data_IF_089070654092
#
_entry.id   IF_089070654092
#
_cell.length_a   1.000
_cell.length_b   1.000
_cell.length_c   1.000
_cell.angle_alpha   90.00
_cell.angle_beta   90.00
_cell.angle_gamma   90.00
#
_symmetry.space_group_name_H-M   'P 1'
#
loop_
_entity.id
_entity.type
_entity.pdbx_description
1 polymer ?
#
# COMPACT_ATOMS: atom_id res chain seq x y z
N UNK A 1 37.61 -4.40 47.63
CA UNK A 1 36.75 -5.78 47.21
C UNK A 1 35.85 -6.25 47.42
N UNK A 2 34.63 -6.11 46.36
CA UNK A 2 34.69 -5.67 45.06
C UNK A 2 33.57 -5.18 44.46
N UNK A 3 33.36 -3.93 43.43
CA UNK A 3 32.66 -3.80 42.78
C UNK A 3 31.99 -4.81 41.93
N UNK A 4 31.44 -5.76 42.26
CA UNK A 4 30.47 -6.84 41.55
C UNK A 4 29.70 -6.12 40.50
N UNK A 5 29.94 -6.01 39.06
CA UNK A 5 29.28 -5.83 37.75
C UNK A 5 27.83 -6.71 37.98
N UNK A 6 26.99 -6.04 38.09
CA UNK A 6 25.83 -6.66 37.78
C UNK A 6 25.19 -5.80 36.51
N UNK A 7 26.02 -5.83 35.58
CA UNK A 7 25.36 -5.49 33.90
C UNK A 7 25.55 -7.09 33.39
N UNK A 8 24.29 -7.89 34.08
CA UNK A 8 23.72 -8.79 32.99
C UNK A 8 22.34 -8.73 33.02
N UNK A 9 22.05 -7.55 32.15
CA UNK A 9 20.52 -7.50 32.20
C UNK A 9 19.62 -7.82 30.68
N UNK A 10 20.40 -8.95 30.12
CA UNK A 10 20.36 -9.31 28.57
C UNK A 10 21.23 -10.65 28.61
N UNK A 11 20.79 -11.61 29.42
CA UNK A 11 21.19 -13.11 28.73
C UNK A 11 19.50 -13.27 27.96
N UNK A 12 19.64 -13.52 26.98
CA UNK A 12 18.41 -14.28 26.10
C UNK A 12 18.26 -15.41 26.43
N UNK A 13 17.66 -15.67 27.15
CA UNK A 13 17.23 -17.25 27.25
C UNK A 13 17.17 -17.95 25.54
N UNK A 14 17.64 -19.09 25.43
CA UNK A 14 18.57 -19.56 24.20
C UNK A 14 17.31 -19.73 23.20
N UNK A 15 17.45 -19.23 21.83
CA UNK A 15 16.37 -19.33 20.68
C UNK A 15 15.09 -18.64 20.71
N UNK A 16 14.54 -18.34 21.86
CA UNK A 16 12.87 -17.93 21.16
C UNK A 16 13.02 -16.35 20.98
N UNK A 17 12.91 -16.10 19.72
CA UNK A 17 12.26 -14.79 19.37
C UNK A 17 10.87 -14.25 20.11
N UNK A 18 11.21 -12.87 20.47
CA UNK A 18 10.19 -12.39 21.42
C UNK A 18 8.95 -11.97 20.00
N UNK A 19 7.88 -12.56 20.52
CA UNK A 19 6.95 -11.84 20.02
C UNK A 19 6.18 -10.34 19.75
N UNK A 20 6.24 -9.43 19.22
CA UNK A 20 5.93 -8.46 18.98
C UNK A 20 4.25 -8.09 18.24
N UNK A 21 3.87 -7.23 19.22
CA UNK A 21 2.21 -6.91 19.03
C UNK A 21 2.49 -4.95 18.43
N UNK A 22 1.85 -4.75 17.50
CA UNK A 22 2.44 -3.48 17.30
C UNK A 22 0.90 -2.49 17.58
N UNK A 23 1.04 -1.47 19.35
CA UNK A 23 -0.14 -0.63 19.42
C UNK A 23 -0.89 -0.29 18.74
N UNK A 24 -2.54 -0.06 18.65
CA UNK A 24 -3.22 0.83 17.46
C UNK A 24 -3.18 2.62 17.89
N UNK A 25 -3.01 3.73 16.76
CA UNK A 25 -3.07 4.32 16.51
C UNK A 25 -3.52 5.63 18.18
N UNK A 26 -4.51 4.81 18.79
CA UNK A 26 -5.09 5.72 20.14
C UNK A 26 -4.88 5.18 21.32
N UNK A 27 -4.02 4.06 21.16
CA UNK A 27 -3.19 3.46 22.52
C UNK A 27 -2.24 3.62 22.68
N UNK A 28 -1.76 3.90 23.59
CA UNK A 28 -0.24 4.63 24.77
C UNK A 28 0.17 3.38 25.52
N UNK A 29 1.63 3.15 25.73
CA UNK A 29 1.86 2.50 26.49
C UNK A 29 1.78 2.38 28.04
N UNK A 30 1.17 4.00 28.39
CA UNK A 30 0.90 4.51 29.61
C UNK A 30 -0.40 3.99 29.72
N UNK A 31 -1.68 3.72 29.33
CA UNK A 31 -2.63 3.87 29.23
C UNK A 31 -3.20 2.00 28.64
N UNK A 32 -2.44 1.47 28.42
CA UNK A 32 -2.88 0.22 27.82
C UNK A 32 -2.63 -1.07 29.00
N UNK A 33 -4.35 -1.80 29.03
CA UNK A 33 -4.41 -3.23 29.96
C UNK A 33 -3.89 -4.08 29.36
N UNK A 34 -3.64 -4.69 30.21
CA UNK A 34 -2.89 -6.62 30.06
C UNK A 34 -4.20 -7.22 28.82
N UNK A 35 -5.65 -6.97 29.11
CA UNK A 35 -6.47 -7.43 27.99
C UNK A 35 -6.57 -7.13 26.55
N UNK A 36 -6.11 -5.69 26.80
CA UNK A 36 -5.92 -5.08 25.47
C UNK A 36 -4.67 -5.44 24.85
N UNK A 37 -3.78 -5.48 25.43
CA UNK A 37 -2.01 -6.28 25.13
C UNK A 37 -2.38 -7.57 24.35
N UNK A 38 -2.80 -8.55 25.29
CA UNK A 38 -3.21 -10.36 24.69
C UNK A 38 -4.01 -9.90 23.43
N UNK A 39 -5.17 -8.72 23.45
CA UNK A 39 -5.95 -8.66 22.14
C UNK A 39 -5.50 -8.73 20.90
N UNK A 40 -3.54 -7.88 20.88
CA UNK A 40 -2.81 -7.00 19.92
C UNK A 40 -2.34 -8.78 19.57
N UNK A 41 -1.85 -9.49 20.42
CA UNK A 41 -1.39 -10.79 20.13
C UNK A 41 -1.82 -11.87 19.33
N UNK A 42 -3.58 -11.75 19.45
CA UNK A 42 -3.82 -12.46 18.62
C UNK A 42 -3.90 -12.08 16.79
N UNK A 43 -3.15 -11.22 16.44
CA UNK A 43 -2.97 -10.49 15.32
C UNK A 43 -1.41 -11.38 15.43
N UNK A 44 -0.77 -12.06 13.82
CA UNK A 44 -1.60 -12.12 12.60
C UNK A 44 -2.87 -12.88 12.56
N UNK A 45 -4.09 -12.92 11.87
CA UNK A 45 -4.98 -13.36 12.27
C UNK A 45 -5.20 -14.70 10.39
N UNK A 46 -5.16 -15.66 10.93
CA UNK A 46 -5.34 -16.31 9.34
C UNK A 46 -7.06 -16.36 9.01
N UNK A 47 -7.57 -15.75 7.85
CA UNK A 47 -9.16 -15.99 8.07
C UNK A 47 -9.06 -17.04 6.98
N UNK A 48 -8.66 -17.45 6.09
CA UNK A 48 -8.85 -18.40 4.86
C UNK A 48 -7.45 -17.93 3.71
N UNK A 49 -7.95 -19.19 2.82
CA UNK A 49 -6.90 -18.97 1.46
C UNK A 49 -8.10 -18.41 0.32
N UNK A 50 -7.52 -17.70 -0.42
CA UNK A 50 -8.07 -17.40 -1.61
C UNK A 50 -7.39 -17.27 -3.14
N UNK A 51 -7.85 -18.20 -4.12
CA UNK A 51 -7.39 -18.54 -5.20
C UNK A 51 -5.69 -19.03 -4.96
N UNK A 52 -5.49 -19.74 -3.59
CA UNK A 52 -4.24 -20.81 -3.43
C UNK A 52 -3.35 -19.33 -2.45
N UNK A 53 -3.91 -18.30 -2.26
CA UNK A 53 -2.99 -17.23 -1.66
C UNK A 53 -3.63 -17.15 -0.04
N UNK A 54 -2.87 -17.38 0.69
CA UNK A 54 -3.08 -17.75 2.39
C UNK A 54 -3.85 -15.67 2.80
N UNK A 55 -5.00 -15.80 2.98
CA UNK A 55 -5.67 -14.71 3.21
C UNK A 55 -5.42 -14.26 5.04
N UNK A 56 -4.64 -12.62 4.88
CA UNK A 56 -4.29 -12.89 6.31
C UNK A 56 -4.71 -11.65 7.01
N UNK A 57 -5.00 -10.74 8.06
CA UNK A 57 -5.80 -9.60 8.43
C UNK A 57 -4.21 -9.76 10.06
N UNK A 58 -4.03 -8.11 9.43
CA UNK A 58 -3.15 -7.91 10.41
C UNK A 58 -3.03 -6.02 10.49
N UNK A 59 -2.45 -5.49 11.57
CA UNK A 59 -2.03 -4.08 11.75
C UNK A 59 -0.64 -3.68 11.75
N UNK A 60 -0.77 -2.65 10.97
CA UNK A 60 0.98 -2.43 10.55
C UNK A 60 1.07 -0.64 10.45
N UNK A 61 1.96 -0.13 10.45
CA UNK A 61 2.10 1.42 10.63
C UNK A 61 0.96 2.35 9.96
N UNK A 62 0.54 1.75 9.04
CA UNK A 62 -0.58 2.63 8.33
C UNK A 62 -1.74 2.67 8.86
N UNK A 63 -1.81 1.17 9.72
CA UNK A 63 -3.35 1.08 10.21
C UNK A 63 -3.74 -0.85 9.84
N UNK A 64 -4.94 -1.19 10.29
CA UNK A 64 -5.46 -2.43 9.94
C UNK A 64 -5.23 -2.67 8.18
N UNK A 65 -4.94 -3.72 7.67
CA UNK A 65 -4.63 -4.42 6.01
C UNK A 65 -5.64 -5.77 6.09
N UNK A 66 -5.79 -6.36 5.17
CA UNK A 66 -5.86 -7.46 4.66
C UNK A 66 -4.28 -8.03 3.78
N UNK A 67 -3.80 -8.80 4.23
CA UNK A 67 -2.87 -9.51 2.69
C UNK A 67 -3.39 -10.82 2.42
N UNK A 68 -3.37 -10.68 0.74
CA UNK A 68 -3.01 -11.61 0.24
C UNK A 68 -2.57 -11.92 -0.92
N UNK A 69 -1.60 -12.96 -0.31
CA UNK A 69 0.04 -13.56 -1.21
C UNK A 69 0.64 -11.60 -0.70
N UNK A 70 0.97 -11.44 -2.07
CA UNK A 70 2.11 -9.90 -2.14
C UNK A 70 1.45 -8.41 -2.28
N UNK A 71 0.13 -9.11 -2.51
CA UNK A 71 -1.16 -7.49 -2.39
C UNK A 71 -1.72 -7.19 -0.97
N UNK A 72 -1.33 -6.00 -0.96
CA UNK A 72 -2.68 -5.06 0.80
C UNK A 72 -3.02 -4.63 0.54
N UNK A 73 -3.91 -4.97 0.90
CA UNK A 73 -5.88 -4.23 0.76
C UNK A 73 -5.67 -3.46 2.38
N UNK A 74 -5.92 -2.01 2.07
CA UNK A 74 -5.93 -1.29 3.28
C UNK A 74 -7.44 -1.51 4.15
N UNK A 75 -7.74 -1.90 5.25
CA UNK A 75 -9.17 -1.99 5.90
C UNK A 75 -9.91 -0.41 6.04
N UNK A 76 -11.01 -0.33 6.05
CA UNK A 76 -11.86 1.09 6.09
C UNK A 76 -11.39 1.63 7.66
N UNK A 77 -11.24 2.51 8.11
CA UNK A 77 -10.97 2.82 9.45
C UNK A 77 -12.31 2.53 10.79
N UNK A 78 -13.16 2.16 9.95
CA UNK A 78 -14.57 1.68 10.50
C UNK A 78 -14.83 0.25 10.80
N UNK A 79 -13.96 -0.11 10.35
CA UNK A 79 -13.55 -1.68 10.49
C UNK A 79 -12.33 -2.37 11.16
N UNK A 80 -12.31 -3.18 11.95
CA UNK A 80 -11.27 -3.89 12.73
C UNK A 80 -10.39 -5.25 12.47
N UNK A 81 -8.80 -5.16 11.90
CA UNK A 81 -8.53 -6.41 11.62
C UNK A 81 -8.75 -7.75 12.17
N UNK A 82 -9.30 -7.20 13.66
CA UNK A 82 -9.86 -8.39 14.32
C UNK A 82 -11.55 -9.07 14.17
N UNK A 83 -12.16 -7.97 13.88
CA UNK A 83 -13.35 -8.71 13.62
C UNK A 83 -13.84 -8.95 12.25
N UNK A 84 -12.82 -8.75 11.09
CA UNK A 84 -13.30 -8.83 9.90
C UNK A 84 -13.38 -10.35 9.90
N UNK A 85 -14.44 -10.25 8.43
CA UNK A 85 -14.63 -12.14 8.13
C UNK A 85 -14.04 -11.74 6.54
N UNK A 86 -13.58 -13.45 6.57
CA UNK A 86 -13.20 -13.78 5.33
C UNK A 86 -14.29 -13.50 3.89
N UNK A 87 -15.03 -13.41 3.94
CA UNK A 87 -15.85 -12.59 2.66
C UNK A 87 -15.48 -11.29 2.41
N UNK A 88 -15.91 -10.16 3.38
CA UNK A 88 -15.15 -8.85 3.69
C UNK A 88 -13.75 -8.79 3.24
N UNK A 89 -12.98 -9.67 3.09
CA UNK A 89 -11.27 -9.45 3.03
C UNK A 89 -11.26 -10.04 1.62
N UNK A 90 -12.27 -10.59 1.09
CA UNK A 90 -12.18 -10.68 -0.14
C UNK A 90 -13.15 -9.38 -0.72
N UNK A 91 -13.98 -8.93 -0.68
CA UNK A 91 -14.59 -8.35 -1.42
C UNK A 91 -13.85 -6.69 -1.61
N UNK A 92 -13.06 -6.40 -0.39
CA UNK A 92 -11.61 -5.63 -0.32
C UNK A 92 -10.84 -5.44 -1.16
N UNK A 93 -10.18 -7.23 -1.31
CA UNK A 93 -9.19 -7.44 -2.24
C UNK A 93 -10.05 -7.37 -3.69
N UNK A 94 -10.84 -7.66 -4.02
CA UNK A 94 -11.59 -7.87 -5.45
C UNK A 94 -11.85 -6.19 -6.04
N UNK A 95 -11.91 -5.26 -5.16
CA UNK A 95 -12.16 -3.87 -5.33
C UNK A 95 -10.88 -2.93 -5.58
N UNK A 96 -9.74 -3.72 -4.84
CA UNK A 96 -8.14 -3.29 -4.94
C UNK A 96 -7.88 -3.56 -6.30
N UNK A 97 -8.56 -4.75 -6.77
CA UNK A 97 -7.80 -5.54 -8.72
C UNK A 97 -8.16 -4.25 -9.38
N UNK A 98 -9.86 -4.44 -9.05
CA UNK A 98 -10.62 -3.06 -10.04
C UNK A 98 -9.95 -2.18 -10.07
N UNK A 99 -9.67 -1.91 -8.98
CA UNK A 99 -9.20 -0.61 -9.21
C UNK A 99 -7.23 0.03 -9.50
N UNK A 100 -7.22 -1.37 -9.55
CA UNK A 100 -5.84 -1.65 -10.48
C UNK A 100 -5.70 -1.59 -11.37
N UNK A 101 -6.58 -2.26 -12.35
CA UNK A 101 -7.10 -2.68 -13.36
C UNK A 101 -7.71 -1.51 -14.07
N UNK A 102 -8.79 -0.57 -13.59
CA UNK A 102 -9.37 0.29 -13.77
C UNK A 102 -7.79 1.78 -14.17
N UNK A 103 -6.99 1.63 -13.41
CA UNK A 103 -5.74 2.65 -13.51
C UNK A 103 -5.16 2.64 -14.73
N UNK A 104 -5.01 1.09 -15.27
CA UNK A 104 -4.00 0.82 -16.77
C UNK A 104 -5.20 0.58 -17.63
N UNK A 105 -5.12 1.72 -18.78
CA UNK A 105 -6.21 1.73 -19.79
C UNK A 105 -5.29 1.05 -20.88
N UNK A 106 -4.23 1.51 -21.84
CA UNK A 106 -3.45 0.74 -22.43
C UNK A 106 -1.73 1.06 -22.69
N UNK A 107 -1.36 -0.48 -22.64
CA UNK A 107 0.42 -0.09 -22.97
C UNK A 107 0.42 -0.54 -24.41
N UNK A 108 1.48 0.23 -24.87
CA UNK A 108 1.73 0.35 -26.62
C UNK A 108 2.97 -0.73 -26.58
N UNK A 109 3.08 -2.35 -27.62
CA UNK A 109 4.17 -2.84 -27.48
C UNK A 109 5.20 -2.20 -28.09
N UNK A 110 5.37 -1.21 -29.06
CA UNK A 110 6.15 -0.44 -30.04
C UNK A 110 6.96 0.27 -29.05
N UNK A 111 6.00 0.71 -28.23
CA UNK A 111 7.35 2.22 -27.19
C UNK A 111 6.83 1.74 -25.68
N UNK A 112 7.56 0.73 -24.88
CA UNK A 112 6.68 0.76 -23.57
C UNK A 112 6.89 1.61 -22.72
N UNK A 113 7.33 2.81 -23.10
CA UNK A 113 7.87 3.75 -22.28
C UNK A 113 6.11 4.77 -22.50
N UNK A 114 5.60 4.13 -23.49
CA UNK A 114 4.07 5.20 -23.58
C UNK A 114 3.15 4.44 -22.82
N UNK A 115 2.54 4.42 -21.67
CA UNK A 115 1.34 4.37 -20.99
C UNK A 115 0.11 4.81 -20.59
N UNK A 116 -0.88 4.64 -21.34
CA UNK A 116 -2.15 5.40 -21.06
C UNK A 116 -2.65 5.00 -19.38
N UNK A 117 -3.01 5.45 -18.83
CA UNK A 117 -3.44 5.28 -16.89
C UNK A 117 -4.34 6.42 -16.80
N UNK A 118 -5.35 6.12 -15.88
CA UNK A 118 -6.66 6.36 -15.47
C UNK A 118 -5.94 7.39 -13.99
N UNK A 119 -6.43 8.34 -13.75
CA UNK A 119 -6.32 9.03 -12.76
C UNK A 119 -7.05 9.59 -11.90
N UNK A 120 -7.16 10.37 -10.41
CA UNK A 120 -7.78 10.91 -9.85
C UNK A 120 -8.35 12.05 -11.09
N UNK A 121 -8.02 12.73 -11.85
CA UNK A 121 -8.72 14.03 -12.78
C UNK A 121 -8.62 13.47 -14.17
N UNK A 122 -8.87 12.03 -14.26
CA UNK A 122 -9.34 11.56 -15.61
C UNK A 122 -7.87 10.49 -16.50
N UNK A 123 -7.95 10.34 -17.26
CA UNK A 123 -6.90 9.59 -18.44
C UNK A 123 -5.97 10.54 -18.53
N UNK A 124 -5.28 9.70 -18.67
CA UNK A 124 -3.47 10.82 -18.73
C UNK A 124 -2.65 10.01 -19.46
N UNK A 125 -1.81 10.62 -20.39
CA UNK A 125 -0.37 9.84 -21.20
C UNK A 125 0.57 10.14 -20.09
N UNK A 126 1.23 8.83 -19.93
CA UNK A 126 2.51 8.54 -19.32
C UNK A 126 3.96 8.25 -20.12
N UNK A 127 4.46 8.90 -21.02
CA UNK A 127 5.86 8.90 -21.03
C UNK A 127 7.13 8.57 -20.93
N UNK A 128 7.70 7.40 -20.26
CA UNK A 128 8.52 7.55 -19.29
C UNK A 128 8.37 8.20 -17.75
N UNK A 129 9.10 9.54 -18.11
CA UNK A 129 9.12 10.13 -16.62
C UNK A 129 7.85 11.15 -16.27
N UNK A 130 7.69 11.51 -17.52
CA UNK A 130 6.87 12.81 -18.11
C UNK A 130 5.25 12.20 -17.79
N UNK A 131 4.07 13.45 -17.79
CA UNK A 131 2.87 12.95 -17.62
C UNK A 131 2.07 14.29 -18.43
N UNK A 132 1.49 13.46 -19.74
CA UNK A 132 0.66 14.57 -20.31
C UNK A 132 -0.90 14.42 -20.14
N UNK A 133 -1.24 15.63 -20.62
CA UNK A 133 -3.03 15.62 -20.38
C UNK A 133 -3.84 15.21 -21.83
N UNK A 134 -4.78 14.08 -21.71
CA UNK A 134 -5.23 13.68 -22.55
C UNK A 134 -6.02 15.25 -23.06
N UNK A 135 -7.20 15.31 -23.77
CA UNK A 135 -8.07 16.16 -24.19
C UNK A 135 -8.96 15.64 -23.83
N UNK A 136 -10.15 16.38 -23.62
CA UNK A 136 -11.31 15.53 -22.80
C UNK A 136 -12.43 15.05 -23.99
N UNK A 137 -12.11 15.48 -25.47
CA UNK A 137 -12.49 14.75 -26.13
C UNK A 137 -12.43 13.75 -26.75
N UNK A 138 -11.39 13.57 -26.30
CA UNK A 138 -10.37 11.80 -26.95
C UNK A 138 -10.52 10.76 -25.72
N UNK A 139 -11.52 9.37 -26.20
CA UNK A 139 -11.56 8.98 -25.59
C UNK A 139 -9.95 7.87 -25.79
N UNK A 140 -9.41 7.22 -24.21
CA UNK A 140 -8.10 7.03 -24.42
C UNK A 140 -7.91 5.57 -24.88
N UNK A 141 -9.09 4.53 -25.21
CA UNK A 141 -8.66 3.66 -25.57
C UNK A 141 -8.36 3.36 -26.94
N UNK A 142 -9.06 4.46 -27.55
CA UNK A 142 -9.07 4.47 -29.26
C UNK A 142 -7.80 5.11 -29.63
N UNK A 143 -7.36 5.46 -28.91
CA UNK A 143 -5.84 6.67 -28.96
C UNK A 143 -4.63 6.05 -30.10
N UNK A 144 -4.60 6.21 -30.92
CA UNK A 144 -3.11 5.28 -31.60
C UNK A 144 -1.93 5.75 -31.13
N UNK A 145 -1.03 5.34 -31.33
CA UNK A 145 0.80 5.70 -30.82
C UNK A 145 0.83 7.25 -31.38
N UNK A 146 0.82 7.25 -32.96
CA UNK A 146 0.97 8.36 -33.27
C UNK A 146 -0.07 10.07 -32.59
N UNK A 147 -1.10 9.82 -31.95
CA UNK A 147 -1.69 10.61 -31.80
C UNK A 147 -1.01 11.06 -30.26
N UNK A 148 -0.99 9.82 -29.06
CA UNK A 148 -0.21 9.88 -28.43
C UNK A 148 1.10 10.66 -28.43
N UNK A 149 2.04 10.42 -29.27
CA UNK A 149 3.19 10.99 -29.77
C UNK A 149 3.05 12.87 -30.53
N UNK A 150 1.70 12.75 -31.21
CA UNK A 150 1.39 14.66 -31.38
C UNK A 150 1.14 15.03 -29.81
N UNK A 151 0.32 15.10 -29.06
CA UNK A 151 -0.20 15.31 -27.60
C UNK A 151 0.61 15.31 -27.30
N UNK A 152 2.05 14.28 -27.06
CA UNK A 152 3.24 14.41 -26.21
C UNK A 152 3.99 16.18 -26.96
N UNK A 153 4.40 16.02 -28.11
CA UNK A 153 4.96 17.04 -28.85
C UNK A 153 4.32 18.84 -28.66
N UNK A 154 2.84 18.52 -28.84
CA UNK A 154 1.88 19.44 -28.92
C UNK A 154 1.78 20.41 -27.67
N UNK A 155 2.11 19.27 -26.51
CA UNK A 155 2.33 19.71 -24.90
C UNK A 155 3.89 20.00 -24.29
N UNK A 156 4.80 20.89 -24.36
CA UNK A 156 5.88 20.99 -23.83
C UNK A 156 6.06 20.22 -22.53
N UNK A 157 6.99 19.49 -21.96
CA UNK A 157 6.65 18.81 -20.81
C UNK A 157 7.02 20.10 -19.81
N UNK A 158 6.06 19.85 -18.89
CA UNK A 158 6.02 21.18 -18.07
C UNK A 158 7.58 21.40 -16.98
N UNK A 159 8.53 21.96 -16.74
CA UNK A 159 9.48 22.26 -16.55
C UNK A 159 9.57 21.71 -14.90
N UNK A 160 10.83 21.13 -14.64
CA UNK A 160 11.17 19.95 -13.57
C UNK A 160 10.45 21.28 -12.30
N UNK A 161 9.83 21.41 -11.31
CA UNK A 161 9.77 22.01 -9.86
C UNK A 161 10.65 21.85 -9.56
N UNK A 162 11.91 22.88 -9.46
CA UNK A 162 12.74 22.99 -8.67
C UNK A 162 12.66 22.60 -7.10
N UNK A 163 12.98 21.74 -6.11
CA UNK A 163 12.93 21.29 -5.50
C UNK A 163 12.81 22.68 -4.43
N UNK A 164 12.03 22.48 -3.43
CA UNK A 164 12.06 23.29 -2.36
C UNK A 164 13.31 23.14 -1.58
N UNK A 165 14.39 24.13 -1.37
CA UNK A 165 15.71 24.03 -0.56
C UNK A 165 15.08 24.00 1.02
N UNK A 166 15.39 22.64 1.67
CA UNK A 166 15.12 22.23 3.40
C UNK A 166 15.99 22.90 4.12
N UNK A 167 15.40 23.85 4.91
CA UNK A 167 17.05 24.38 5.89
C UNK A 167 16.55 23.37 7.43
N UNK A 168 18.11 23.02 7.02
CA UNK A 168 18.47 21.78 8.68
C UNK A 168 17.93 22.50 9.56
#
# INVERSE_FOLDING_TARGET
EIWSDDSNWMRKVDGEKARFASLQKDQSIGSITLEDALELFKLPRTLGEYEGQAVKANNGRFGPYVQVGKLFVSIPKEEDAISISFDRAVELYLKKQEDDANKMIKVFAERPEVQLLNGRYGAYLKIGKDNFKLPKDVTPETLTLEECIKISESQEAKPKKKKPFKKK
#
